data_IF_761583026758
#
_entry.id   IF_761583026758
#
_cell.length_a   1.000
_cell.length_b   1.000
_cell.length_c   1.000
_cell.angle_alpha   90.00
_cell.angle_beta   90.00
_cell.angle_gamma   90.00
#
_symmetry.space_group_name_H-M   'P 1'
#
loop_
_entity.id
_entity.type
_entity.pdbx_description
1 polymer ?
#
# COMPACT_ATOMS: atom_id res chain seq x y z
N UNK A 1 -16.41 19.66 3.90
CA UNK A 1 -15.21 19.30 3.16
C UNK A 1 -16.03 18.41 1.84
N UNK A 2 -16.08 18.72 0.63
CA UNK A 2 -16.31 18.66 0.21
C UNK A 2 -16.05 16.84 -0.47
N UNK A 3 -17.65 16.42 -0.39
CA UNK A 3 -17.74 15.12 -0.33
C UNK A 3 -17.29 14.38 -1.59
N UNK A 4 -16.86 14.78 -2.65
CA UNK A 4 -15.88 14.39 -3.94
C UNK A 4 -14.42 13.99 -2.96
N UNK A 5 -13.79 15.07 -2.28
CA UNK A 5 -12.94 14.77 -1.57
C UNK A 5 -12.66 13.91 -0.47
N UNK A 6 -13.22 13.03 -0.38
CA UNK A 6 -14.04 12.28 1.10
C UNK A 6 -13.41 11.02 0.60
N UNK A 7 -13.69 10.21 1.92
CA UNK A 7 -13.80 8.38 1.67
C UNK A 7 -15.00 7.84 1.06
N UNK A 8 -15.37 7.86 1.37
CA UNK A 8 -17.22 8.02 0.86
C UNK A 8 -16.98 8.66 -0.69
N UNK A 9 -16.66 9.62 -0.95
CA UNK A 9 -16.74 10.19 -2.73
C UNK A 9 -15.30 9.34 -3.45
N UNK A 10 -14.43 8.69 -2.92
CA UNK A 10 -13.55 7.71 -3.64
C UNK A 10 -14.31 6.69 -3.73
N UNK A 11 -15.05 5.82 -2.98
CA UNK A 11 -16.22 4.85 -2.63
C UNK A 11 -17.10 4.34 -3.67
N UNK A 12 -18.04 5.56 -3.55
CA UNK A 12 -19.10 6.31 -4.73
C UNK A 12 -18.10 5.87 -5.79
N UNK A 13 -17.06 6.50 -6.54
CA UNK A 13 -16.36 6.31 -7.65
C UNK A 13 -15.67 5.00 -7.73
N UNK A 14 -15.55 4.48 -6.95
CA UNK A 14 -15.75 2.83 -7.18
C UNK A 14 -16.72 2.06 -7.05
N UNK A 15 -18.09 2.79 -6.99
CA UNK A 15 -19.12 2.05 -7.00
C UNK A 15 -19.59 0.88 -5.84
N UNK A 16 -18.80 1.26 -4.69
CA UNK A 16 -18.94 0.46 -3.42
C UNK A 16 -20.20 1.52 -2.63
N UNK A 17 -20.82 2.85 -2.82
CA UNK A 17 -21.76 2.83 -2.32
C UNK A 17 -22.34 3.69 -3.55
N UNK A 18 -23.87 3.68 -3.09
CA UNK A 18 -24.83 5.03 -3.61
C UNK A 18 -23.89 5.99 -4.03
N UNK A 19 -24.32 6.60 -5.23
CA UNK A 19 -23.85 8.03 -5.51
C UNK A 19 -25.01 8.28 -5.70
N UNK A 20 -25.41 9.89 -5.17
CA UNK A 20 -26.47 10.82 -5.67
C UNK A 20 -26.29 12.04 -6.31
N UNK A 21 -26.36 12.14 -7.57
CA UNK A 21 -27.37 11.52 -8.73
C UNK A 21 -26.57 9.85 -8.86
N UNK A 22 -26.76 9.08 -9.11
CA UNK A 22 -27.14 7.65 -9.62
C UNK A 22 -26.23 7.81 -10.72
N UNK A 23 -24.57 7.17 -10.65
CA UNK A 23 -23.87 7.02 -12.08
C UNK A 23 -24.26 6.82 -12.74
N UNK A 24 -23.91 7.14 -14.18
CA UNK A 24 -24.66 6.50 -15.63
C UNK A 24 -24.33 5.03 -16.01
N UNK A 25 -24.98 4.46 -16.53
CA UNK A 25 -24.70 2.61 -16.66
C UNK A 25 -23.71 2.69 -17.38
N UNK A 26 -22.66 3.27 -17.86
CA UNK A 26 -21.73 3.24 -19.04
C UNK A 26 -20.31 3.16 -18.20
N UNK A 27 -20.51 3.46 -17.26
CA UNK A 27 -19.24 4.55 -16.23
C UNK A 27 -18.43 3.05 -16.42
N UNK A 28 -17.20 3.21 -17.31
CA UNK A 28 -16.41 2.11 -17.17
C UNK A 28 -14.94 1.93 -16.25
N UNK A 29 -14.41 1.46 -15.67
CA UNK A 29 -13.39 1.22 -14.74
C UNK A 29 -12.24 2.26 -15.58
N UNK A 30 -12.03 2.17 -16.56
CA UNK A 30 -10.81 3.22 -17.60
C UNK A 30 -11.63 5.11 -16.67
N UNK A 31 -13.19 5.41 -16.94
CA UNK A 31 -13.38 6.39 -16.61
C UNK A 31 -13.48 6.78 -15.05
N UNK A 32 -13.37 5.26 -14.03
CA UNK A 32 -12.53 5.96 -13.12
C UNK A 32 -11.54 5.83 -12.72
N UNK A 33 -10.77 5.32 -13.34
CA UNK A 33 -9.72 5.67 -13.16
C UNK A 33 -9.18 7.10 -13.11
N UNK A 34 -9.62 7.45 -14.55
CA UNK A 34 -9.48 9.09 -14.85
C UNK A 34 -9.55 10.18 -13.48
N UNK A 35 -11.33 9.78 -12.78
CA UNK A 35 -11.48 10.50 -12.03
C UNK A 35 -10.51 10.67 -10.49
N UNK A 36 -10.42 8.76 -10.28
CA UNK A 36 -9.58 8.70 -8.82
C UNK A 36 -7.91 9.67 -9.07
N UNK A 37 -7.13 9.49 -10.17
CA UNK A 37 -6.20 10.22 -10.78
C UNK A 37 -6.56 11.60 -10.44
N UNK A 38 -7.45 12.45 -10.88
CA UNK A 38 -7.86 13.86 -10.40
C UNK A 38 -7.91 13.82 -8.78
N UNK A 39 -8.76 12.49 -8.23
CA UNK A 39 -8.94 13.22 -6.74
C UNK A 39 -7.48 12.94 -6.05
N UNK A 40 -6.58 11.97 -6.38
CA UNK A 40 -5.24 11.26 -6.05
C UNK A 40 -4.59 12.86 -6.08
N UNK A 41 -4.02 13.51 -7.70
CA UNK A 41 -3.52 14.73 -7.47
C UNK A 41 -4.01 15.99 -6.33
N UNK A 42 -5.32 16.09 -6.37
CA UNK A 42 -5.54 17.10 -5.22
C UNK A 42 -5.36 16.70 -3.52
N UNK A 43 -5.54 15.28 -3.10
CA UNK A 43 -5.29 14.81 -2.45
C UNK A 43 -3.76 15.08 -1.97
N UNK A 44 -2.57 15.14 -2.80
CA UNK A 44 -1.54 15.27 -2.72
C UNK A 44 -1.03 17.07 -2.34
N UNK A 45 -1.93 17.37 -2.79
CA UNK A 45 -1.97 19.33 -2.53
C UNK A 45 -2.44 19.38 -0.92
N UNK A 46 -3.05 18.48 -0.39
CA UNK A 46 -3.28 18.85 1.04
C UNK A 46 -2.10 18.72 1.99
N UNK A 47 -2.62 18.67 3.79
CA UNK A 47 -1.93 18.54 4.36
C UNK A 47 -1.70 17.03 4.81
N UNK A 48 -0.47 16.39 4.93
CA UNK A 48 -0.46 15.05 5.31
C UNK A 48 -1.57 14.55 6.20
N UNK A 49 -1.59 15.36 7.47
CA UNK A 49 -2.58 14.67 8.60
C UNK A 49 -4.19 15.05 7.69
N UNK A 50 -4.24 15.60 6.99
CA UNK A 50 -5.81 15.65 5.85
C UNK A 50 -5.90 14.32 5.23
N UNK A 51 -4.85 13.74 4.46
CA UNK A 51 -4.57 12.73 3.53
C UNK A 51 -4.41 11.48 4.41
N UNK A 52 -3.85 10.98 5.28
CA UNK A 52 -4.21 10.13 6.22
C UNK A 52 -5.47 10.25 7.04
N UNK A 53 -5.90 10.86 7.74
CA UNK A 53 -7.61 10.55 8.02
C UNK A 53 -8.43 10.29 6.50
N UNK A 54 -8.61 10.45 5.43
CA UNK A 54 -9.20 10.10 4.36
C UNK A 54 -8.59 8.98 3.94
N UNK A 55 -7.76 8.26 3.99
CA UNK A 55 -6.62 7.28 3.50
C UNK A 55 -7.39 6.10 4.90
N UNK A 56 -7.16 6.62 5.69
CA UNK A 56 -7.73 5.58 7.05
C UNK A 56 -9.04 4.68 7.21
N UNK A 57 -9.41 5.91 6.93
CA UNK A 57 -11.24 6.14 6.93
C UNK A 57 -11.78 5.36 5.77
N UNK A 58 -11.12 5.32 4.85
CA UNK A 58 -11.29 4.48 3.34
C UNK A 58 -10.83 3.38 3.67
N UNK A 59 -9.65 3.07 4.13
CA UNK A 59 -9.34 1.82 4.26
C UNK A 59 -10.15 0.68 5.28
N UNK A 60 -10.52 1.34 6.47
CA UNK A 60 -11.13 0.67 7.38
C UNK A 60 -12.80 -0.10 6.89
N UNK A 61 -12.93 1.04 5.98
CA UNK A 61 -14.41 0.94 5.49
C UNK A 61 -14.67 0.12 4.44
N UNK A 62 -13.13 0.40 2.96
CA UNK A 62 -13.68 -0.66 2.27
C UNK A 62 -12.50 -1.41 1.33
N UNK A 63 -11.43 -1.32 2.42
CA UNK A 63 -10.43 -2.22 1.89
C UNK A 63 -10.57 -3.57 1.14
N UNK A 64 -11.61 -4.38 1.65
CA UNK A 64 -12.02 -5.64 1.33
C UNK A 64 -12.80 -5.76 0.21
N UNK A 65 -13.10 -4.47 -0.27
CA UNK A 65 -14.21 -4.60 -1.28
C UNK A 65 -12.85 -4.25 -2.91
N UNK A 66 -12.19 -2.94 -2.31
CA UNK A 66 -10.78 -2.62 -3.16
C UNK A 66 -9.87 -3.55 -3.53
N UNK A 67 -9.33 -4.62 -2.53
CA UNK A 67 -8.80 -5.93 -2.59
C UNK A 67 -9.44 -7.09 -3.91
N UNK A 68 -10.92 -7.04 -3.56
CA UNK A 68 -11.94 -7.90 -3.88
C UNK A 68 -11.51 -7.66 -5.99
N UNK A 69 -12.37 -6.06 -6.12
CA UNK A 69 -12.17 -5.67 -7.14
C UNK A 69 -10.70 -5.62 -8.08
N UNK A 70 -9.76 -5.69 -7.36
CA UNK A 70 -8.72 -5.75 -7.67
C UNK A 70 -7.65 -7.11 -8.27
N UNK A 71 -8.10 -8.28 -7.24
CA UNK A 71 -8.28 -9.83 -7.67
C UNK A 71 -9.31 -10.16 -8.75
N UNK A 72 -10.69 -9.22 -9.36
CA UNK A 72 -11.35 -9.49 -10.09
C UNK A 72 -10.83 -8.97 -11.74
N UNK A 73 -9.41 -7.75 -11.79
CA UNK A 73 -9.21 -6.98 -12.82
C UNK A 73 -7.70 -7.20 -13.51
N UNK A 74 -7.62 -7.90 -14.35
CA UNK A 74 -5.90 -8.77 -14.50
C UNK A 74 -4.91 -7.40 -15.12
N UNK A 75 -5.65 -6.22 -15.12
CA UNK A 75 -4.70 -5.10 -15.35
C UNK A 75 -3.67 -4.93 -14.23
N UNK A 76 -1.98 -4.22 -14.95
CA UNK A 76 -1.20 -3.99 -13.59
C UNK A 76 -1.80 -3.21 -13.00
N UNK A 77 -2.34 -1.72 -13.22
CA UNK A 77 -2.64 -0.57 -12.62
C UNK A 77 -4.36 -0.01 -13.06
N UNK A 78 -5.10 -1.24 -12.55
CA UNK A 78 -6.87 -0.57 -12.50
C UNK A 78 -6.65 0.18 -11.23
N UNK A 79 -7.79 0.86 -11.32
CA UNK A 79 -8.59 1.84 -10.70
C UNK A 79 -8.05 1.46 -8.89
N UNK A 80 -8.19 -0.02 -9.21
CA UNK A 80 -8.08 -0.49 -7.34
C UNK A 80 -6.73 -0.38 -7.20
N UNK A 81 -5.79 -1.27 -7.62
CA UNK A 81 -4.56 -0.98 -7.69
C UNK A 81 -3.68 0.37 -6.90
N UNK A 82 -4.38 1.33 -8.25
CA UNK A 82 -4.10 3.22 -8.04
C UNK A 82 -4.68 3.38 -6.48
N UNK A 83 -5.97 2.60 -6.36
CA UNK A 83 -6.02 3.49 -4.62
C UNK A 83 -5.38 2.63 -3.81
N UNK A 84 -5.35 1.40 -3.91
CA UNK A 84 -4.36 0.48 -2.91
C UNK A 84 -2.79 1.09 -2.81
N UNK A 85 -2.07 1.61 -3.66
CA UNK A 85 -1.12 2.08 -4.14
C UNK A 85 -0.60 3.69 -2.99
N UNK A 86 -1.98 4.22 -3.28
CA UNK A 86 -2.55 5.46 -2.36
C UNK A 86 -2.45 5.47 -1.03
N UNK A 87 -2.81 4.08 -0.45
CA UNK A 87 -3.19 3.79 1.18
C UNK A 87 -2.29 3.09 1.62
N UNK A 88 -1.68 2.42 0.78
CA UNK A 88 -0.31 1.38 1.25
C UNK A 88 0.52 1.91 2.60
N UNK A 89 0.29 3.28 2.96
CA UNK A 89 1.18 3.60 4.27
C UNK A 89 0.39 3.23 5.32
N UNK A 90 -1.50 3.34 5.10
CA UNK A 90 -1.84 3.35 6.36
C UNK A 90 -2.10 1.90 7.05
N UNK A 91 -2.01 2.09 7.96
CA UNK A 91 -1.84 0.65 9.17
C UNK A 91 -2.75 -0.21 8.71
N UNK A 92 -3.97 0.28 8.50
CA UNK A 92 -5.29 -0.60 7.87
C UNK A 92 -4.56 -1.58 6.29
N UNK A 93 -4.09 -1.28 5.57
CA UNK A 93 -3.60 -1.49 4.40
C UNK A 93 -2.71 -2.82 5.04
N UNK A 94 -1.60 -2.20 5.21
CA UNK A 94 -0.07 -2.62 6.15
C UNK A 94 -0.70 -3.98 6.92
N UNK A 95 -1.87 -4.04 7.86
CA UNK A 95 -2.27 -4.85 8.35
C UNK A 95 -2.76 -5.64 7.64
N UNK A 96 -3.84 -5.89 6.90
CA UNK A 96 -4.27 -6.30 5.99
C UNK A 96 -3.66 -7.26 5.14
N UNK A 97 -2.75 -7.03 4.53
CA UNK A 97 -1.32 -7.78 3.34
C UNK A 97 -1.14 -8.70 4.82
N UNK A 98 -0.84 -8.63 5.70
CA UNK A 98 -0.23 -9.78 7.24
C UNK A 98 -1.59 -11.01 6.89
N UNK A 99 -2.81 -10.61 6.58
CA UNK A 99 -3.37 -11.71 6.48
C UNK A 99 -3.52 -13.07 5.46
N UNK A 100 -4.03 -14.10 6.15
CA UNK A 100 -3.48 -15.04 5.19
C UNK A 100 -4.30 -15.17 3.80
N UNK A 101 -5.83 -14.96 3.73
CA UNK A 101 -6.58 -14.40 2.48
C UNK A 101 -5.78 -13.84 1.84
N UNK A 102 -4.45 -12.82 1.89
CA UNK A 102 -4.06 -11.75 1.08
C UNK A 102 -2.42 -12.22 1.04
N UNK A 103 -1.90 -13.26 1.03
CA UNK A 103 -0.62 -13.45 1.21
C UNK A 103 -0.16 -13.23 -0.56
N UNK A 104 -1.30 -14.05 -1.33
CA UNK A 104 -0.53 -13.83 -2.95
C UNK A 104 -0.82 -12.84 -3.42
N UNK A 105 -1.32 -11.63 -2.67
CA UNK A 105 -1.01 -10.23 -3.26
C UNK A 105 0.55 -9.70 -4.63
N UNK A 106 1.12 -10.31 -3.63
CA UNK A 106 2.53 -9.78 -3.93
C UNK A 106 3.09 -10.64 -5.56
N UNK A 107 2.47 -11.78 -5.18
CA UNK A 107 2.96 -12.90 -6.80
C UNK A 107 1.70 -12.43 -7.51
N UNK A 108 0.86 -11.88 -7.16
CA UNK A 108 -0.29 -11.18 -8.54
C UNK A 108 0.05 -10.29 -9.08
N UNK A 109 0.65 -9.15 -8.22
CA UNK A 109 1.48 -8.16 -8.71
C UNK A 109 2.55 -8.58 -9.65
N UNK A 110 3.38 -9.18 -9.57
CA UNK A 110 4.42 -9.68 -10.48
C UNK A 110 4.24 -10.15 -11.35
N UNK A 111 3.54 -11.24 -11.37
CA UNK A 111 2.65 -11.61 -12.88
C UNK A 111 2.25 -10.69 -13.68
N UNK A 112 1.33 -9.61 -12.88
CA UNK A 112 0.46 -8.68 -14.43
C UNK A 112 1.74 -7.51 -14.35
N UNK A 113 2.79 -7.43 -13.35
CA UNK A 113 3.92 -6.77 -14.07
C UNK A 113 4.53 -7.18 -15.29
N UNK A 114 4.91 -8.61 -15.27
CA UNK A 114 5.44 -9.24 -16.20
C UNK A 114 4.58 -9.32 -17.67
N UNK A 115 2.71 -9.65 -17.31
CA UNK A 115 2.22 -9.54 -18.33
C UNK A 115 2.16 -8.25 -19.16
N UNK A 116 2.66 -7.09 -18.45
CA UNK A 116 2.24 -6.17 -18.58
C UNK A 116 3.41 -5.38 -19.36
N UNK A 117 4.65 -5.79 -19.37
CA UNK A 117 5.81 -5.76 -19.15
C UNK A 117 6.60 -4.47 -20.96
N UNK A 118 5.88 -5.14 -21.43
CA UNK A 118 5.87 -4.71 -23.43
C UNK A 118 5.55 -2.80 -23.04
N UNK A 119 4.05 -3.11 -22.29
CA UNK A 119 3.53 -1.59 -22.41
C UNK A 119 4.16 -0.94 -21.64
N UNK A 120 4.64 -1.17 -20.49
CA UNK A 120 5.44 -0.65 -19.63
C UNK A 120 6.60 0.17 -19.79
N UNK A 121 7.46 0.08 -21.08
CA UNK A 121 8.52 0.26 -21.61
C UNK A 121 8.24 1.39 -22.62
N UNK A 122 7.04 1.43 -22.77
CA UNK A 122 6.34 2.76 -23.61
C UNK A 122 5.46 3.77 -22.25
N UNK A 123 5.59 3.30 -21.25
CA UNK A 123 5.14 4.72 -20.27
C UNK A 123 5.71 5.72 -19.69
N UNK A 124 4.81 6.56 -19.17
CA UNK A 124 5.27 7.57 -18.89
C UNK A 124 6.57 7.38 -17.13
N UNK A 125 6.95 7.82 -17.32
CA UNK A 125 7.76 7.62 -15.53
C UNK A 125 6.88 7.71 -14.22
N UNK A 126 6.07 8.39 -14.45
CA UNK A 126 5.46 8.90 -12.91
C UNK A 126 4.11 6.94 -12.94
N UNK A 127 3.91 6.89 -13.99
CA UNK A 127 3.19 5.86 -14.66
C UNK A 127 3.68 4.08 -14.01
N UNK A 128 5.11 3.99 -14.50
CA UNK A 128 6.19 3.27 -14.24
C UNK A 128 6.47 3.06 -12.24
N UNK A 129 6.45 4.47 -12.02
CA UNK A 129 6.77 4.84 -10.51
C UNK A 129 5.86 3.88 -9.37
N UNK A 130 4.52 4.84 -9.88
CA UNK A 130 3.53 4.09 -9.19
C UNK A 130 3.66 2.56 -9.46
N UNK A 131 3.94 1.47 -10.33
CA UNK A 131 3.99 0.31 -10.51
C UNK A 131 4.44 -0.10 -9.73
N UNK A 132 5.76 0.27 -9.80
CA UNK A 132 7.23 -0.33 -8.79
C UNK A 132 6.99 -0.14 -7.58
N UNK A 133 6.52 1.37 -6.85
CA UNK A 133 6.24 1.61 -5.77
C UNK A 133 5.15 0.66 -4.85
N UNK A 134 4.21 0.55 -5.35
CA UNK A 134 3.38 -0.81 -5.15
C UNK A 134 3.67 -2.16 -4.92
N UNK A 135 4.76 -2.58 -6.08
CA UNK A 135 5.55 -4.00 -6.43
C UNK A 135 6.60 -3.16 -4.59
N UNK A 136 7.10 -2.76 -4.72
CA UNK A 136 8.12 -2.86 -3.68
C UNK A 136 7.30 -3.12 -2.40
N UNK A 137 6.26 -2.21 -2.23
CA UNK A 137 5.46 -2.26 -0.84
C UNK A 137 4.98 -3.77 -0.49
N UNK A 138 4.38 -4.16 -1.48
CA UNK A 138 4.13 -6.00 -1.30
C UNK A 138 5.18 -6.57 -1.28
N UNK A 139 6.42 -6.68 -2.44
CA UNK A 139 7.58 -7.39 -2.31
C UNK A 139 8.13 -7.28 -0.60
N UNK A 140 8.39 -5.58 0.35
CA UNK A 140 8.58 -5.75 1.49
C UNK A 140 8.05 -6.56 2.36
N UNK A 141 6.57 -6.09 2.46
CA UNK A 141 5.06 -6.85 3.48
C UNK A 141 4.95 -8.33 3.19
N UNK A 142 5.16 -8.98 2.18
CA UNK A 142 4.48 -10.31 1.84
C UNK A 142 6.15 -11.08 1.65
N UNK A 143 7.24 -10.99 1.24
CA UNK A 143 8.28 -11.25 0.83
C UNK A 143 8.24 -12.11 -0.45
N UNK A 144 9.20 -12.86 -1.09
CA UNK A 144 8.83 -13.36 -2.23
C UNK A 144 8.62 -15.05 -2.16
N UNK A 145 7.89 -15.25 -1.31
CA UNK A 145 7.71 -17.26 -1.06
C UNK A 145 6.95 -17.52 -2.10
N UNK A 146 5.79 -16.95 -2.30
CA UNK A 146 4.79 -17.24 -3.06
C UNK A 146 4.64 -17.02 -4.70
N UNK A 147 6.40 -16.53 -4.69
CA UNK A 147 6.47 -16.11 -6.55
C UNK A 147 7.26 -17.17 -6.76
N UNK A 148 6.91 -17.85 -8.68
CA UNK A 148 7.51 -18.60 -9.14
C UNK A 148 9.02 -17.77 -9.24
N UNK A 149 10.09 -18.38 -9.14
CA UNK A 149 11.39 -18.54 -9.15
C UNK A 149 11.74 -17.75 -10.96
N UNK A 150 11.34 -18.62 -11.55
CA UNK A 150 11.15 -18.17 -12.95
C UNK A 150 10.65 -16.87 -13.25
N UNK A 151 9.42 -16.41 -12.66
CA UNK A 151 8.76 -15.37 -12.78
C UNK A 151 10.17 -13.94 -12.20
N UNK A 152 10.55 -14.55 -11.00
CA UNK A 152 11.73 -13.61 -10.20
C UNK A 152 12.55 -13.20 -11.50
N UNK A 153 13.04 -14.30 -11.86
CA UNK A 153 14.12 -14.43 -12.71
C UNK A 153 13.51 -13.47 -14.26
N UNK A 154 12.81 -13.55 -14.47
CA UNK A 154 12.09 -12.77 -15.70
C UNK A 154 12.04 -11.34 -15.55
N UNK A 155 11.01 -11.17 -14.13
CA UNK A 155 11.05 -9.54 -13.42
C UNK A 155 12.84 -8.62 -13.22
N UNK A 156 13.81 -9.83 -12.67
CA UNK A 156 14.78 -8.70 -12.72
C UNK A 156 15.62 -8.37 -13.91
N UNK A 157 14.96 -9.20 -15.05
CA UNK A 157 16.09 -8.66 -16.07
C UNK A 157 15.15 -7.37 -16.61
N UNK A 158 13.35 -7.33 -16.59
CA UNK A 158 12.96 -6.14 -17.01
C UNK A 158 13.17 -4.67 -16.29
N UNK A 159 13.32 -5.13 -14.36
CA UNK A 159 14.02 -4.23 -13.42
C UNK A 159 15.40 -3.84 -13.96
N UNK A 160 16.41 -4.49 -14.16
CA UNK A 160 17.26 -3.81 -14.88
C UNK A 160 17.58 -3.01 -15.80
N UNK A 161 16.25 -3.03 -17.16
CA UNK A 161 16.19 -2.47 -18.39
C UNK A 161 15.79 -0.67 -17.80
N UNK A 162 14.80 -1.19 -16.97
CA UNK A 162 13.99 0.03 -15.91
C UNK A 162 14.59 1.18 -15.51
N UNK A 163 15.86 0.15 -14.50
CA UNK A 163 17.11 0.75 -13.83
C UNK A 163 17.51 2.15 -14.59
N UNK A 164 17.99 2.02 -15.51
CA UNK A 164 18.12 2.76 -16.88
C UNK A 164 17.65 4.32 -16.31
N UNK A 165 16.25 4.02 -16.59
CA UNK A 165 15.46 5.46 -16.58
C UNK A 165 15.68 6.60 -15.06
N UNK A 166 16.41 6.06 -13.95
CA UNK A 166 16.35 6.61 -12.76
C UNK A 166 18.02 6.92 -12.66
N UNK A 167 18.21 7.81 -11.75
CA UNK A 167 19.67 7.91 -11.19
C UNK A 167 19.77 6.88 -10.22
N UNK A 168 21.57 6.78 -9.98
CA UNK A 168 21.88 5.28 -9.56
C UNK A 168 21.73 5.54 -7.97
N UNK A 169 20.48 5.94 -7.20
CA UNK A 169 19.80 5.91 -5.51
C UNK A 169 19.35 5.38 -5.64
N UNK A 170 19.53 4.43 -4.32
CA UNK A 170 18.18 3.41 -3.94
C UNK A 170 17.29 3.85 -3.55
N UNK A 171 17.22 4.90 -2.95
CA UNK A 171 15.93 5.67 -2.20
C UNK A 171 14.87 6.30 -3.60
N UNK A 172 15.54 6.82 -4.88
CA UNK A 172 14.72 7.01 -5.77
C UNK A 172 14.62 6.51 -6.93
N UNK A 173 15.62 5.18 -6.61
CA UNK A 173 15.64 4.00 -8.03
C UNK A 173 14.36 2.91 -7.61
N UNK A 174 13.15 3.10 -8.13
CA UNK A 174 12.21 2.42 -7.67
C UNK A 174 12.29 0.89 -8.21
N UNK A 175 13.30 0.77 -9.06
CA UNK A 175 13.46 -0.43 -10.17
C UNK A 175 14.57 -0.58 -9.20
N UNK A 176 15.27 -0.63 -9.02
CA UNK A 176 16.45 -0.58 -8.10
C UNK A 176 15.91 -1.54 -6.74
N UNK A 177 14.93 -0.64 -5.98
CA UNK A 177 14.13 -1.39 -4.26
C UNK A 177 13.73 -2.63 -4.72
N UNK A 178 12.79 -2.66 -5.91
CA UNK A 178 12.27 -4.02 -6.47
C UNK A 178 13.40 -5.27 -6.41
N UNK A 179 14.41 -4.91 -7.56
CA UNK A 179 15.54 -5.79 -7.28
C UNK A 179 16.13 -5.88 -5.84
N UNK A 180 16.63 -4.88 -5.39
CA UNK A 180 16.90 -5.59 -3.78
C UNK A 180 16.06 -6.29 -3.51
N UNK A 181 14.99 -5.84 -3.13
CA UNK A 181 13.60 -6.70 -2.32
C UNK A 181 13.57 -8.09 -2.99
N UNK A 182 13.72 -8.40 -4.17
CA UNK A 182 13.51 -10.01 -4.59
C UNK A 182 15.01 -10.79 -4.37
N UNK A 183 16.49 -9.83 -4.83
CA UNK A 183 17.69 -10.33 -4.58
C UNK A 183 17.99 -10.39 -3.24
N UNK A 184 17.93 -9.56 -2.37
CA UNK A 184 18.78 -9.35 -0.96
C UNK A 184 20.00 -9.70 -1.03
N UNK A 185 21.03 -8.71 -1.33
CA UNK A 185 21.87 -9.23 -1.55
C UNK A 185 22.53 -8.51 -0.14
N UNK A 186 23.83 -9.19 0.64
CA UNK A 186 23.93 -9.39 2.21
C UNK A 186 24.17 -7.73 2.52
N UNK A 187 25.29 -6.99 1.39
CA UNK A 187 25.14 -5.64 2.17
C UNK A 187 24.42 -4.93 2.37
N UNK A 188 22.96 -4.89 1.63
CA UNK A 188 21.79 -4.24 2.52
C UNK A 188 20.87 -5.01 2.72
N UNK A 189 20.97 -5.90 3.15
CA UNK A 189 20.22 -6.96 4.23
C UNK A 189 20.83 -6.55 5.58
N UNK A 190 21.56 -5.98 5.97
CA UNK A 190 22.06 -5.45 8.01
C UNK A 190 21.25 -4.35 7.73
N UNK A 191 21.47 -3.23 6.71
CA UNK A 191 21.20 -2.51 7.23
C UNK A 191 19.83 -1.44 6.73
N UNK A 192 19.99 -1.16 5.29
CA UNK A 192 19.10 -0.18 4.59
C UNK A 192 17.31 -1.81 5.08
N UNK A 193 17.43 -2.73 4.20
CA UNK A 193 16.06 -3.61 4.38
C UNK A 193 15.94 -3.40 5.83
N UNK A 194 16.19 -3.59 7.11
CA UNK A 194 15.52 -3.94 8.23
C UNK A 194 15.30 -2.23 8.68
N UNK A 195 16.18 -1.03 8.58
CA UNK A 195 15.87 0.45 8.50
C UNK A 195 14.34 0.45 7.85
N UNK A 196 14.39 0.11 6.48
CA UNK A 196 13.12 0.25 5.74
C UNK A 196 12.07 -0.08 6.32
N UNK A 197 11.92 -1.54 6.72
CA UNK A 197 10.85 -2.22 7.21
C UNK A 197 10.38 -1.36 8.92
N UNK A 198 11.51 -1.22 9.29
CA UNK A 198 11.40 -0.17 10.84
C UNK A 198 10.15 0.62 10.41
N UNK A 199 10.47 1.65 9.26
CA UNK A 199 10.10 2.77 8.97
C UNK A 199 9.12 2.36 8.36
N UNK A 200 8.09 1.71 7.25
CA UNK A 200 7.25 0.85 6.60
C UNK A 200 6.20 0.44 7.97
N UNK A 201 6.62 -0.54 8.53
CA UNK A 201 5.89 -1.76 9.27
C UNK A 201 5.70 -0.66 11.29
N UNK A 202 5.69 0.12 11.26
CA UNK A 202 5.64 0.93 12.27
C UNK A 202 4.45 1.09 12.98
N UNK A 203 3.63 0.58 13.91
CA UNK A 203 2.56 0.34 14.02
C UNK A 203 1.77 -0.29 13.79
N UNK A 204 2.45 -1.72 13.19
CA UNK A 204 2.02 -2.72 12.79
C UNK A 204 2.83 -4.19 12.90
N UNK A 205 3.66 -4.13 12.87
CA UNK A 205 4.85 -5.02 13.49
C UNK A 205 5.11 -4.74 14.21
N UNK A 206 5.90 -3.35 14.77
CA UNK A 206 6.07 -2.53 15.61
C UNK A 206 5.71 -1.60 16.42
N UNK A 207 5.58 -1.23 17.66
CA UNK A 207 5.00 -0.36 18.49
C UNK A 207 5.08 1.02 18.33
N UNK A 208 3.42 1.26 17.67
CA UNK A 208 3.47 2.71 16.65
C UNK A 208 4.00 4.29 17.97
N UNK A 209 4.44 3.65 18.99
CA UNK A 209 4.92 5.31 19.91
C UNK A 209 6.05 5.80 19.06
N UNK A 210 6.59 6.78 18.62
CA UNK A 210 7.29 7.58 18.02
C UNK A 210 9.13 6.82 18.23
N UNK A 211 9.51 6.69 19.12
CA UNK A 211 10.51 6.31 19.78
C UNK A 211 11.23 4.96 20.18
N UNK A 212 9.21 3.80 20.20
CA UNK A 212 9.99 3.16 20.82
C UNK A 212 9.99 1.78 19.64
N UNK A 213 11.28 1.21 19.44
CA UNK A 213 11.06 -0.37 18.64
C UNK A 213 11.17 -1.33 18.44
N UNK A 214 10.45 -1.66 19.73
CA UNK A 214 9.65 -2.86 20.31
C UNK A 214 9.14 -3.88 18.87
N UNK A 215 8.98 -4.73 18.98
CA UNK A 215 8.14 -5.68 18.14
C UNK A 215 7.61 -6.71 19.27
N UNK A 216 7.92 -7.15 20.58
CA UNK A 216 6.99 -7.94 21.50
C UNK A 216 6.74 -6.89 22.44
N UNK A 217 5.79 -7.70 23.25
CA UNK A 217 4.90 -6.62 24.42
C UNK A 217 6.24 -6.93 25.76
N UNK A 218 6.06 -6.28 26.09
CA UNK A 218 6.61 -6.21 27.42
C UNK A 218 7.28 -7.77 28.26
N UNK A 219 6.52 -8.32 28.14
CA UNK A 219 6.28 -9.98 28.64
C UNK A 219 6.87 -11.03 27.94
N UNK A 220 7.26 -10.18 26.64
CA UNK A 220 7.48 -11.14 25.42
C UNK A 220 6.17 -11.64 24.29
N UNK A 221 5.19 -11.34 25.01
CA UNK A 221 4.14 -11.71 24.30
C UNK A 221 3.45 -10.89 22.54
N UNK A 222 2.79 -11.32 21.95
CA UNK A 222 2.51 -10.05 21.06
C UNK A 222 1.78 -9.40 21.79
N UNK A 223 2.19 -7.80 20.88
CA UNK A 223 1.94 -6.40 20.56
C UNK A 223 0.26 -6.40 21.25
N UNK A 224 0.06 -5.55 21.95
CA UNK A 224 -1.08 -5.11 22.15
C UNK A 224 -2.32 -4.05 21.03
N UNK A 225 -3.21 -5.10 20.44
CA UNK A 225 -3.84 -4.47 19.36
C UNK A 225 -4.65 -2.94 19.67
N UNK A 226 -4.54 -2.06 18.71
CA UNK A 226 -5.82 -0.75 19.33
C UNK A 226 -6.92 -1.21 19.27
N UNK A 227 -7.96 -1.44 20.40
CA UNK A 227 -9.41 -2.43 20.83
C UNK A 227 -10.25 -1.68 19.57
N UNK A 228 -10.28 0.08 19.27
CA UNK A 228 -11.10 0.55 18.25
C UNK A 228 -10.35 -0.14 16.79
N UNK A 229 -9.32 0.52 16.30
CA UNK A 229 -9.29 -0.21 14.95
C UNK A 229 -8.74 -1.39 14.39
N UNK A 230 -8.09 -2.17 15.31
CA UNK A 230 -7.63 -3.43 15.76
C UNK A 230 -6.10 -3.33 14.44
N UNK A 231 -5.87 -2.28 13.92
CA UNK A 231 -5.04 -2.53 12.74
C UNK A 231 -3.71 -1.75 13.91
N UNK A 232 -3.49 -0.83 14.55
CA UNK A 232 -2.33 -0.33 14.91
C UNK A 232 -2.18 -1.11 16.19
N UNK A 233 -0.73 -1.51 17.02
CA UNK A 233 0.04 -2.02 17.83
C UNK A 233 1.10 -1.57 18.95
N UNK A 234 1.31 -1.74 19.95
CA UNK A 234 2.04 -1.20 20.93
C UNK A 234 2.17 -2.49 21.83
N UNK A 235 3.87 -1.97 22.47
CA UNK A 235 4.12 -2.86 23.38
C UNK A 235 3.17 -2.82 24.90
N UNK A 236 2.63 -1.60 25.15
CA UNK A 236 2.05 -1.51 26.45
C UNK A 236 1.35 -0.66 26.19
N UNK A 237 0.10 -0.35 27.39
CA UNK A 237 -0.68 0.39 27.56
C UNK A 237 -0.29 1.92 27.78
N UNK A 238 0.87 2.06 28.08
CA UNK A 238 1.66 3.57 28.20
C UNK A 238 1.62 3.84 27.07
N UNK A 239 2.50 3.09 26.14
CA UNK A 239 2.55 3.61 24.95
C UNK A 239 1.55 4.11 24.32
N UNK A 240 0.00 3.08 23.59
CA UNK A 240 -0.77 3.98 23.68
C UNK A 240 -1.53 4.63 24.11
N UNK A 241 -1.44 5.05 25.24
CA UNK A 241 -2.28 6.55 25.83
C UNK A 241 -1.22 7.78 25.26
N UNK A 242 -0.05 7.24 25.06
CA UNK A 242 0.94 8.15 24.87
C UNK A 242 1.00 8.58 23.06
N UNK A 243 0.78 7.56 22.65
CA UNK A 243 0.32 7.75 20.90
C UNK A 243 -1.19 8.00 20.71
N UNK A 244 -1.81 8.14 21.62
CA UNK A 244 -3.46 8.76 21.43
C UNK A 244 -3.74 9.61 20.74
N UNK A 245 -3.30 11.34 21.20
CA UNK A 245 -3.71 12.29 21.15
C UNK A 245 -3.22 12.15 19.54
N UNK A 246 -2.33 11.47 18.76
CA UNK A 246 -2.44 11.26 17.10
C UNK A 246 -2.65 10.25 16.63
N UNK A 247 -2.61 9.10 17.24
CA UNK A 247 -3.78 8.40 16.83
C UNK A 247 -5.58 8.83 16.37
N UNK A 248 -5.51 9.40 17.98
CA UNK A 248 -7.40 9.50 17.73
C UNK A 248 -7.96 9.80 16.02
N UNK A 249 -7.45 10.59 15.72
CA UNK A 249 -7.68 11.64 14.28
C UNK A 249 -7.96 10.47 13.03
N UNK A 250 -7.07 9.54 13.06
CA UNK A 250 -7.21 8.74 11.66
C UNK A 250 -7.70 6.92 12.40
N UNK A 251 -7.88 6.84 13.85
CA UNK A 251 -8.61 5.46 14.48
C UNK A 251 -9.71 4.89 14.12
N UNK A 252 -10.30 4.67 12.78
CA UNK A 252 -11.30 4.46 12.46
C UNK A 252 -11.84 3.07 13.02
N UNK A 253 -12.98 2.25 13.02
CA UNK A 253 -13.90 1.13 14.04
C UNK A 253 -13.68 0.09 12.56
N UNK A 254 -12.74 -0.75 12.17
CA UNK A 254 -13.33 -1.87 11.14
C UNK A 254 -14.70 -2.59 11.10
N UNK A 255 -14.71 -2.90 10.11
CA UNK A 255 -16.26 -3.45 9.63
C UNK A 255 -15.67 -5.13 9.43
N UNK A 256 -15.38 -5.47 10.90
CA UNK A 256 -14.73 -6.99 11.29
C UNK A 256 -15.90 -8.16 11.23
#
# INVERSE_FOLDING_TARGET
>A
MDRFLSAEGIAEVMSFVASTPPAPEDVTDEHRGVIINGQILIFRTMPQRAQMIIHCEYAAKYLPQTIQRWRNNSSVMSVAPLILSEIQWCPYFLHAMFRACNQDLAAMQVKRTLDAAEAIEGMKQDELDRILEFLATLLLVQDRKDIPESDLSVLLTKLKIWQRRYPDDLEQNLAKRCSVLITRPPALTIDWLPSWRHRVLKGVELCAEVRCIQSVAGDGGPLLRCSRCKSTVYCCREHQKAHWPTHKAYCFKTEQ
#
